data_IF_866693480145
#
_entry.id   IF_866693480145
#
_cell.length_a   1.000
_cell.length_b   1.000
_cell.length_c   1.000
_cell.angle_alpha   90.00
_cell.angle_beta   90.00
_cell.angle_gamma   90.00
#
_symmetry.space_group_name_H-M   'P 1'
#
loop_
_entity.id
_entity.type
_entity.pdbx_description
1 polymer ?
#
# COMPACT_ATOMS: atom_id res chain seq x y z
N UNK A 1 6.58 33.48 32.74
CA UNK A 1 6.82 31.30 33.04
C UNK A 1 6.16 31.22 33.68
N UNK A 2 4.74 30.58 32.60
CA UNK A 2 4.71 29.40 32.02
C UNK A 2 4.28 29.01 30.80
N UNK A 3 4.59 29.01 29.64
CA UNK A 3 4.73 29.00 27.97
C UNK A 3 2.98 28.33 27.82
N UNK A 4 1.72 28.81 27.82
CA UNK A 4 0.94 28.56 27.37
C UNK A 4 0.54 29.33 26.46
N UNK A 5 0.73 30.17 25.86
CA UNK A 5 0.37 30.92 24.12
C UNK A 5 0.65 30.15 23.08
N UNK A 6 -0.39 30.17 22.65
CA UNK A 6 -0.36 29.31 21.46
C UNK A 6 -1.45 28.45 21.05
N UNK A 7 -1.91 27.67 21.69
CA UNK A 7 -3.71 26.66 21.10
C UNK A 7 -4.39 27.05 21.21
N UNK A 8 -4.58 27.89 19.72
CA UNK A 8 -6.19 28.09 19.12
C UNK A 8 -7.03 27.60 18.85
N UNK A 9 -7.89 26.83 19.19
CA UNK A 9 -9.00 26.01 18.74
C UNK A 9 -9.83 26.50 17.70
N UNK A 10 -9.72 25.68 16.52
CA UNK A 10 -9.77 26.39 15.31
C UNK A 10 -11.30 25.65 14.95
N UNK A 11 -11.88 24.45 14.95
CA UNK A 11 -13.58 23.79 14.86
C UNK A 11 -13.77 22.50 15.36
N UNK A 12 -15.02 22.05 14.57
CA UNK A 12 -15.85 20.88 15.51
C UNK A 12 -15.21 19.39 15.95
N UNK A 13 -15.25 19.16 16.94
CA UNK A 13 -15.30 17.46 17.80
C UNK A 13 -16.46 16.67 17.52
N UNK A 14 -16.36 16.13 16.36
CA UNK A 14 -16.98 14.79 15.85
C UNK A 14 -17.07 13.83 17.07
N UNK A 15 -18.21 13.14 17.59
CA UNK A 15 -18.13 12.15 18.39
C UNK A 15 -18.41 10.69 18.02
N UNK A 16 -17.34 9.73 18.45
CA UNK A 16 -17.43 8.25 18.04
C UNK A 16 -16.87 7.70 17.13
N UNK A 17 -15.83 7.69 17.07
CA UNK A 17 -14.51 6.49 16.92
C UNK A 17 -13.38 6.48 17.67
N UNK A 18 -12.06 5.51 17.81
CA UNK A 18 -11.22 5.56 18.71
C UNK A 18 -9.82 6.32 17.76
N UNK A 19 -9.09 6.91 18.61
CA UNK A 19 -7.53 7.23 17.99
C UNK A 19 -7.25 7.57 19.08
N UNK A 20 -5.27 7.05 19.65
CA UNK A 20 -4.75 6.81 21.05
C UNK A 20 -3.91 8.40 20.96
N UNK A 21 -3.63 8.89 21.75
CA UNK A 21 -2.40 9.66 22.27
C UNK A 21 -1.33 8.82 22.17
N UNK A 22 -0.27 9.61 21.40
CA UNK A 22 0.97 9.21 21.44
C UNK A 22 1.57 10.62 22.31
N UNK A 23 2.23 10.62 23.27
CA UNK A 23 2.93 11.70 23.99
C UNK A 23 4.56 11.18 23.84
N UNK A 24 5.57 12.04 23.79
CA UNK A 24 6.95 11.52 23.88
C UNK A 24 7.18 11.85 25.20
N UNK A 25 7.44 10.55 25.91
CA UNK A 25 8.27 10.94 27.49
C UNK A 25 9.40 11.50 27.49
N UNK A 26 9.55 12.76 28.09
CA UNK A 26 10.44 13.26 29.12
C UNK A 26 10.17 13.05 30.69
N UNK A 27 10.76 11.63 31.10
CA UNK A 27 10.04 12.01 32.18
C UNK A 27 10.39 13.03 33.22
N UNK A 28 9.44 13.76 33.52
CA UNK A 28 10.02 15.06 34.29
C UNK A 28 8.66 15.74 34.74
N UNK A 29 7.86 15.18 35.70
CA UNK A 29 6.80 15.32 36.62
C UNK A 29 5.58 14.89 36.08
N UNK A 30 4.60 14.04 36.58
CA UNK A 30 2.93 14.01 36.16
C UNK A 30 2.41 15.01 36.74
N UNK A 31 2.12 15.93 35.87
CA UNK A 31 1.44 17.58 35.80
C UNK A 31 -0.31 17.07 36.00
N UNK A 32 -1.02 16.76 37.37
CA UNK A 32 -2.39 16.45 37.61
C UNK A 32 -3.49 17.18 36.55
N UNK A 33 -3.14 18.80 36.58
CA UNK A 33 -3.59 19.66 35.50
C UNK A 33 -3.07 19.80 34.52
N UNK A 34 -2.52 18.98 34.13
CA UNK A 34 -2.69 18.44 32.72
C UNK A 34 -3.54 17.27 31.75
N UNK A 35 -3.78 16.23 33.47
CA UNK A 35 -4.20 15.40 33.23
C UNK A 35 -5.85 15.54 32.56
N UNK A 36 -5.89 16.60 34.02
CA UNK A 36 -7.27 17.08 33.61
C UNK A 36 -8.08 17.91 32.39
N UNK A 37 -6.95 18.91 32.25
CA UNK A 37 -7.19 19.85 31.07
C UNK A 37 -7.46 18.23 30.06
N UNK A 38 -6.67 17.37 29.52
CA UNK A 38 -7.21 16.44 28.48
C UNK A 38 -8.28 16.01 28.94
N UNK A 39 -8.88 15.83 30.15
CA UNK A 39 -9.66 14.77 30.36
C UNK A 39 -11.73 15.79 29.76
N UNK A 40 -11.13 16.61 29.66
CA UNK A 40 -12.10 17.99 29.26
C UNK A 40 -12.10 17.69 27.25
N UNK A 41 -11.13 17.32 27.11
CA UNK A 41 -11.43 16.65 25.56
C UNK A 41 -11.75 15.15 25.54
N UNK A 42 -11.85 14.58 26.32
CA UNK A 42 -12.21 12.83 26.21
C UNK A 42 -13.35 12.47 25.48
N UNK A 43 -13.14 11.84 24.50
CA UNK A 43 -14.27 11.91 23.74
C UNK A 43 -14.45 12.25 22.21
N UNK A 44 -13.12 13.33 22.33
CA UNK A 44 -13.09 14.25 21.05
C UNK A 44 -12.13 14.03 20.60
N UNK A 45 -11.75 13.94 19.09
CA UNK A 45 -11.00 14.21 18.34
C UNK A 45 -10.11 15.53 17.82
N UNK A 46 -9.05 15.64 18.28
CA UNK A 46 -7.90 16.90 18.10
C UNK A 46 -6.81 16.23 17.48
N UNK A 47 -6.47 17.81 16.43
CA UNK A 47 -5.61 17.41 15.71
C UNK A 47 -4.41 18.39 15.93
N UNK A 48 -3.17 17.98 17.17
CA UNK A 48 -2.26 19.00 17.18
C UNK A 48 -1.69 19.20 16.31
N UNK A 49 -1.32 20.73 15.48
CA UNK A 49 -0.22 21.18 14.92
C UNK A 49 0.51 22.41 14.86
N UNK A 50 1.53 22.41 15.04
CA UNK A 50 2.66 23.93 14.57
C UNK A 50 2.21 24.45 13.36
N UNK A 51 1.38 24.00 12.83
CA UNK A 51 1.37 24.41 11.49
C UNK A 51 -0.06 25.61 11.45
N UNK A 52 0.13 27.31 11.68
CA UNK A 52 -0.95 28.07 11.50
C UNK A 52 -0.90 28.21 10.03
N UNK A 53 -0.79 27.99 9.24
CA UNK A 53 -0.61 28.81 7.58
C UNK A 53 -1.80 27.44 7.44
N UNK A 54 -2.45 26.30 8.18
CA UNK A 54 -3.50 25.62 7.41
C UNK A 54 -4.19 26.02 7.87
N UNK A 55 -5.17 25.78 7.04
CA UNK A 55 -7.32 25.47 7.24
C UNK A 55 -7.19 24.19 8.16
N UNK A 56 -8.12 24.37 9.10
CA UNK A 56 -8.65 22.93 9.89
C UNK A 56 -9.04 21.95 8.45
N UNK A 57 -9.96 21.85 7.71
CA UNK A 57 -10.11 21.25 6.41
C UNK A 57 -8.68 20.71 6.23
N UNK A 58 -7.71 21.32 5.81
CA UNK A 58 -6.66 20.99 5.15
C UNK A 58 -5.61 19.95 6.24
N UNK A 59 -5.91 20.51 7.38
CA UNK A 59 -5.12 19.74 8.56
C UNK A 59 -5.54 18.46 8.62
N UNK A 60 -7.45 18.00 8.59
CA UNK A 60 -7.79 17.10 8.45
C UNK A 60 -7.60 16.51 7.67
N UNK A 61 -7.52 16.56 6.23
CA UNK A 61 -7.50 15.86 5.07
C UNK A 61 -5.69 15.64 5.12
N UNK A 62 -4.64 16.23 5.16
CA UNK A 62 -3.48 15.61 5.56
C UNK A 62 -3.21 14.51 6.70
N UNK A 63 -4.10 14.87 7.75
CA UNK A 63 -4.23 13.65 8.92
C UNK A 63 -4.81 12.29 7.95
N UNK A 64 -5.90 12.75 7.51
CA UNK A 64 -6.34 11.05 6.94
C UNK A 64 -5.48 10.66 5.81
N UNK A 65 -4.68 11.41 5.22
CA UNK A 65 -3.68 10.38 4.12
C UNK A 65 -3.02 9.88 5.09
N UNK A 66 -2.87 10.12 6.02
CA UNK A 66 -1.85 9.06 7.08
C UNK A 66 -2.12 7.80 6.78
N UNK A 67 -3.38 7.64 6.62
CA UNK A 67 -4.05 6.30 6.28
C UNK A 67 -3.01 5.48 4.93
N UNK A 68 -2.37 6.03 4.55
CA UNK A 68 -1.77 5.15 3.16
C UNK A 68 -0.41 4.52 3.96
N UNK A 69 0.15 4.99 5.29
CA UNK A 69 1.52 4.64 5.97
C UNK A 69 0.97 3.29 6.93
N UNK A 70 -0.57 3.41 7.74
CA UNK A 70 -0.97 2.43 8.05
C UNK A 70 -1.01 1.54 7.32
N UNK A 71 -1.77 1.42 5.66
CA UNK A 71 -2.36 0.53 4.91
C UNK A 71 -0.68 -0.29 3.88
N UNK A 72 0.16 0.82 4.10
CA UNK A 72 1.56 -0.10 4.31
C UNK A 72 1.91 -0.54 4.89
N UNK A 73 2.00 -0.43 6.35
CA UNK A 73 2.05 -1.56 7.46
C UNK A 73 1.70 -2.63 7.05
N UNK A 74 0.74 -2.35 7.02
CA UNK A 74 -0.56 -3.65 7.18
C UNK A 74 0.51 -4.68 6.08
N UNK A 75 0.25 -4.10 4.69
CA UNK A 75 0.51 -4.80 3.25
C UNK A 75 1.73 -5.37 3.79
N UNK A 76 2.88 -4.99 4.22
CA UNK A 76 4.23 -5.39 4.85
C UNK A 76 4.24 -6.35 5.90
N UNK A 77 3.20 -6.35 6.71
CA UNK A 77 3.24 -7.28 7.46
C UNK A 77 2.53 -9.03 7.62
N UNK A 78 1.46 -8.12 5.76
CA UNK A 78 0.65 -9.34 6.02
C UNK A 78 0.67 -10.37 4.44
N UNK A 79 1.03 -9.12 3.37
CA UNK A 79 1.12 -9.78 2.18
C UNK A 79 3.10 -10.15 1.78
N UNK A 80 3.64 -8.85 2.24
CA UNK A 80 4.93 -9.20 1.93
C UNK A 80 5.87 -10.21 3.14
N UNK A 81 5.17 -10.86 4.17
CA UNK A 81 5.80 -11.57 5.39
C UNK A 81 6.81 -10.71 6.21
N UNK A 82 7.15 -9.58 6.08
CA UNK A 82 8.11 -8.60 6.59
C UNK A 82 9.14 -9.08 8.04
N UNK A 83 7.59 -9.99 8.75
CA UNK A 83 8.11 -10.22 10.14
C UNK A 83 8.65 -11.97 9.74
N UNK A 84 9.85 -11.74 9.79
CA UNK A 84 10.90 -13.27 9.50
C UNK A 84 10.47 -14.36 10.22
N UNK A 85 9.61 -15.32 10.15
CA UNK A 85 9.16 -16.34 11.08
C UNK A 85 10.46 -17.17 10.92
N UNK A 86 11.44 -17.59 10.21
CA UNK A 86 12.29 -18.51 10.55
C UNK A 86 13.98 -18.17 9.73
N UNK A 87 14.31 -16.96 10.00
CA UNK A 87 15.29 -16.26 10.19
C UNK A 87 16.05 -16.23 11.34
N UNK A 88 17.20 -17.05 11.52
CA UNK A 88 17.84 -17.06 12.41
C UNK A 88 19.28 -15.92 12.41
N UNK A 89 19.54 -15.23 11.48
CA UNK A 89 20.81 -14.54 12.04
C UNK A 89 20.30 -13.25 11.51
N UNK A 90 21.46 -12.20 12.01
CA UNK A 90 20.61 -10.30 12.15
C UNK A 90 20.95 -9.87 10.49
N UNK A 91 22.21 -10.69 9.70
CA UNK A 91 21.71 -10.06 8.50
C UNK A 91 20.94 -10.92 7.28
N UNK A 92 20.43 -11.96 7.42
CA UNK A 92 19.52 -12.42 6.27
C UNK A 92 18.19 -12.04 7.34
N UNK A 93 17.86 -11.75 8.10
CA UNK A 93 16.46 -10.72 8.41
C UNK A 93 16.89 -9.01 7.93
N UNK A 94 17.83 -8.79 8.13
CA UNK A 94 17.98 -7.46 7.03
C UNK A 94 17.69 -7.39 5.76
N UNK A 95 18.09 -8.79 5.19
CA UNK A 95 18.51 -8.90 3.75
C UNK A 95 16.73 -8.97 3.35
N UNK A 96 15.85 -10.13 4.03
CA UNK A 96 14.24 -10.04 4.20
C UNK A 96 13.46 -8.94 4.32
N UNK A 97 13.51 -8.33 5.43
CA UNK A 97 13.08 -6.80 5.05
C UNK A 97 13.56 -5.87 4.33
N UNK A 98 14.46 -5.95 3.70
CA UNK A 98 15.43 -4.72 2.35
C UNK A 98 14.46 -5.54 1.20
N UNK A 99 13.83 -6.91 0.64
CA UNK A 99 13.32 -7.02 0.07
C UNK A 99 11.38 -6.59 -0.27
N UNK A 100 11.23 -7.00 0.56
CA UNK A 100 9.96 -6.96 1.61
C UNK A 100 9.21 -5.08 1.21
N UNK A 101 10.83 -4.46 2.20
CA UNK A 101 10.45 -3.04 1.73
C UNK A 101 10.64 -2.48 0.51
N UNK A 102 11.33 -3.22 -0.45
CA UNK A 102 11.88 -2.95 -2.03
C UNK A 102 10.50 -3.02 -2.83
N UNK A 103 9.64 -3.99 -2.41
CA UNK A 103 8.84 -5.16 -3.20
C UNK A 103 7.36 -3.58 -2.86
N UNK A 104 6.84 -3.30 -1.52
CA UNK A 104 6.39 -2.25 -1.47
C UNK A 104 6.49 -1.29 -2.19
N UNK A 105 7.80 -0.29 -2.57
CA UNK A 105 7.75 0.66 -2.90
C UNK A 105 7.59 0.39 -4.47
N UNK A 106 7.50 -0.66 -5.20
CA UNK A 106 7.37 -1.13 -6.27
C UNK A 106 5.73 -0.82 -6.58
N UNK A 107 5.12 -1.68 -5.51
CA UNK A 107 3.79 -1.92 -5.28
C UNK A 107 2.98 -0.30 -5.32
N UNK A 108 3.75 0.35 -4.12
CA UNK A 108 3.00 1.72 -4.27
C UNK A 108 3.36 2.59 -5.72
N UNK A 109 4.46 2.78 -6.13
CA UNK A 109 4.68 2.89 -7.28
C UNK A 109 4.00 2.59 -8.19
N UNK A 110 3.38 1.98 -8.47
CA UNK A 110 2.23 1.34 -9.53
C UNK A 110 1.01 1.73 -9.33
N UNK A 111 0.86 1.76 -8.19
CA UNK A 111 -0.75 2.79 -7.90
C UNK A 111 -0.45 4.12 -7.90
N UNK A 112 0.57 4.39 -7.83
CA UNK A 112 0.89 5.90 -8.04
C UNK A 112 0.64 6.55 -9.55
N UNK A 113 1.00 5.23 -10.46
CA UNK A 113 1.26 5.61 -11.92
C UNK A 113 -0.26 5.37 -12.36
N UNK A 114 -0.93 4.50 -11.67
CA UNK A 114 -2.48 4.07 -11.83
C UNK A 114 -3.52 5.85 -11.51
N UNK A 115 -3.06 6.23 -10.49
CA UNK A 115 -3.83 7.00 -10.46
C UNK A 115 -3.65 8.54 -11.18
N UNK A 116 -2.29 8.76 -11.35
CA UNK A 116 -2.00 9.48 -12.56
C UNK A 116 -2.79 9.65 -14.22
N UNK A 117 -2.91 8.15 -14.08
CA UNK A 117 -3.26 7.81 -15.78
C UNK A 117 -5.17 8.06 -15.76
N UNK A 118 -5.56 8.71 -14.59
CA UNK A 118 -6.71 8.66 -14.34
C UNK A 118 -7.66 7.03 -14.25
N UNK A 119 -6.90 6.12 -13.73
CA UNK A 119 -7.83 4.42 -13.84
C UNK A 119 -7.89 4.58 -12.03
N UNK A 120 -8.81 3.49 -12.13
CA UNK A 120 -9.47 2.75 -10.82
C UNK A 120 -8.19 2.65 -9.95
N UNK A 121 -7.96 3.10 -8.75
CA UNK A 121 -6.78 2.64 -8.22
C UNK A 121 -7.16 1.69 -7.09
N UNK A 122 -6.29 0.30 -7.32
CA UNK A 122 -6.55 -0.75 -6.84
C UNK A 122 -6.36 -0.78 -6.05
N UNK A 123 -6.40 -1.70 -4.59
CA UNK A 123 -5.67 -1.93 -3.38
C UNK A 123 -4.24 -2.50 -3.70
N UNK A 124 -3.63 -2.73 -2.71
CA UNK A 124 -2.20 -3.54 -2.54
C UNK A 124 -2.39 -5.20 -3.10
N UNK A 125 -3.23 -5.67 -2.54
CA UNK A 125 -4.17 -6.84 -2.13
C UNK A 125 -4.28 -7.41 -3.98
N UNK A 126 -4.98 -6.32 -4.34
CA UNK A 126 -5.81 -6.80 -5.57
C UNK A 126 -4.66 -6.84 -7.23
N UNK A 127 -3.51 -5.90 -6.83
CA UNK A 127 -2.11 -5.79 -7.50
C UNK A 127 -1.53 -7.13 -7.73
N UNK A 128 -1.01 -7.59 -6.16
CA UNK A 128 -0.72 -8.59 -6.37
C UNK A 128 -1.41 -9.93 -6.67
N UNK A 129 -2.61 -9.77 -6.87
CA UNK A 129 -3.34 -11.04 -6.79
C UNK A 129 -3.12 -11.14 -8.56
N UNK A 130 -3.62 -9.86 -9.27
CA UNK A 130 -3.34 -9.92 -10.30
C UNK A 130 -2.43 -9.97 -11.35
N UNK A 131 -1.18 -9.62 -10.77
CA UNK A 131 0.44 -10.30 -11.09
C UNK A 131 0.54 -11.85 -10.90
N UNK A 132 0.19 -12.19 -9.75
CA UNK A 132 -0.03 -13.63 -9.69
C UNK A 132 -0.45 -14.48 -10.15
N UNK A 133 -2.00 -14.28 -10.71
CA UNK A 133 -3.25 -15.45 -10.75
C UNK A 133 -2.59 -15.31 -12.59
N UNK A 134 -2.30 -14.70 -13.56
CA UNK A 134 -2.51 -14.79 -14.79
C UNK A 134 -1.32 -15.92 -15.37
N UNK A 135 -2.60 -17.20 -16.03
CA UNK A 135 -2.02 -18.32 -16.22
C UNK A 135 -2.31 -18.70 -17.84
N UNK A 136 -1.30 -19.50 -18.24
CA UNK A 136 -1.25 -20.24 -19.65
C UNK A 136 -1.43 -21.50 -19.98
N UNK A 137 -2.18 -21.76 -20.79
CA UNK A 137 -1.94 -23.42 -21.36
C UNK A 137 -2.01 -23.42 -22.35
N UNK A 138 -1.58 -24.63 -22.77
CA UNK A 138 -1.33 -24.99 -24.27
C UNK A 138 -2.23 -26.32 -24.26
N UNK A 139 -3.34 -25.62 -25.45
CA UNK A 139 -4.58 -26.57 -25.83
C UNK A 139 -4.34 -26.93 -27.62
N UNK A 140 -4.14 -28.24 -27.49
CA UNK A 140 -4.04 -28.92 -28.33
C UNK A 140 -2.74 -29.68 -29.09
N UNK A 141 -2.36 -30.25 -29.74
CA UNK A 141 -1.16 -30.70 -30.37
C UNK A 141 -0.56 -30.22 -31.72
N UNK A 142 0.91 -30.54 -31.57
CA UNK A 142 2.35 -30.35 -32.54
C UNK A 142 1.63 -29.10 -33.16
N UNK A 143 1.83 -28.50 -34.32
CA UNK A 143 1.45 -27.32 -35.06
C UNK A 143 0.43 -26.16 -35.17
N UNK A 144 -0.68 -26.81 -34.89
CA UNK A 144 -2.25 -26.12 -34.10
C UNK A 144 -2.30 -25.73 -33.21
N UNK A 145 -1.30 -26.05 -31.83
CA UNK A 145 -1.38 -25.40 -30.78
C UNK A 145 -1.41 -24.00 -30.84
N UNK A 146 -2.71 -23.87 -29.59
CA UNK A 146 -3.16 -22.76 -28.71
C UNK A 146 -2.93 -22.46 -27.79
N UNK A 147 -2.59 -20.97 -27.04
CA UNK A 147 -2.55 -20.84 -25.99
C UNK A 147 -3.39 -19.94 -25.52
N UNK A 148 -4.36 -20.66 -24.71
CA UNK A 148 -5.48 -20.10 -23.75
C UNK A 148 -5.05 -19.34 -22.04
N UNK A 149 -4.64 -18.10 -22.23
CA UNK A 149 -4.19 -17.56 -21.50
C UNK A 149 -5.43 -16.99 -20.69
N UNK A 150 -5.17 -17.71 -19.03
CA UNK A 150 -6.40 -16.83 -18.03
C UNK A 150 -5.50 -15.73 -17.27
N UNK A 151 -5.91 -14.55 -18.20
CA UNK A 151 -6.24 -12.92 -17.71
C UNK A 151 -7.47 -12.37 -17.31
N UNK A 152 -6.81 -11.73 -16.13
CA UNK A 152 -7.63 -10.61 -15.29
C UNK A 152 -7.94 -9.17 -16.15
N UNK A 153 -8.91 -8.50 -15.63
CA UNK A 153 -9.25 -7.42 -17.02
C UNK A 153 -8.52 -6.37 -15.82
N UNK A 154 -7.76 -6.64 -14.80
CA UNK A 154 -6.65 -5.98 -14.04
C UNK A 154 -5.23 -6.04 -13.95
N UNK A 155 -4.94 -7.13 -14.62
CA UNK A 155 -3.61 -7.38 -15.13
C UNK A 155 -3.35 -7.19 -16.45
N UNK A 156 -4.45 -7.05 -16.84
CA UNK A 156 -4.27 -6.04 -18.50
C UNK A 156 -4.45 -4.47 -18.29
N UNK A 157 -5.10 -3.70 -16.98
CA UNK A 157 -4.48 -2.96 -16.86
C UNK A 157 -3.43 -2.46 -16.50
N UNK A 158 -2.66 -2.75 -15.29
CA UNK A 158 -1.54 -3.28 -15.11
C UNK A 158 -0.63 -3.38 -16.44
N UNK A 159 -0.63 -4.30 -17.07
CA UNK A 159 0.20 -4.22 -18.39
C UNK A 159 0.39 -3.27 -18.98
N UNK A 160 -0.76 -2.82 -19.09
CA UNK A 160 -0.56 -1.75 -20.39
C UNK A 160 -0.26 -0.25 -19.71
N UNK A 161 -0.32 -0.30 -18.50
CA UNK A 161 0.09 0.80 -17.63
C UNK A 161 2.13 1.07 -17.74
N UNK A 162 2.50 -0.61 -17.59
CA UNK A 162 3.91 -0.69 -17.61
C UNK A 162 4.00 -0.89 -19.13
N UNK A 163 3.71 -0.44 -20.23
CA UNK A 163 4.05 -0.45 -21.33
C UNK A 163 3.89 -1.65 -22.24
N UNK A 164 3.35 -2.63 -21.80
CA UNK A 164 3.34 -4.27 -22.28
C UNK A 164 1.90 -4.46 -23.20
N UNK A 165 2.38 -5.05 -24.65
CA UNK A 165 1.23 -5.52 -24.99
C UNK A 165 0.37 -6.07 -24.61
N UNK A 166 -1.47 -6.06 -24.90
CA UNK A 166 -2.65 -6.54 -24.35
C UNK A 166 -2.11 -8.18 -24.95
N UNK A 167 -2.05 -8.90 -23.59
CA UNK A 167 -2.57 -10.56 -24.13
C UNK A 167 -3.85 -10.52 -24.31
N UNK A 168 -4.01 -11.80 -25.64
CA UNK A 168 -5.74 -12.45 -25.77
C UNK A 168 -5.53 -12.89 -24.52
N UNK A 169 -7.26 -13.99 -24.64
CA UNK A 169 -7.61 -14.92 -23.93
C UNK A 169 -7.06 -16.02 -24.89
N UNK A 170 -7.26 -16.08 -25.99
CA UNK A 170 -6.67 -17.32 -26.98
C UNK A 170 -5.73 -16.60 -27.83
N UNK A 171 -4.48 -16.91 -28.54
CA UNK A 171 -3.72 -16.92 -29.20
C UNK A 171 -2.68 -17.70 -29.74
N UNK A 172 -2.37 -18.15 -31.32
CA UNK A 172 -0.93 -18.41 -31.21
C UNK A 172 0.37 -18.76 -30.92
N UNK A 173 0.21 -19.83 -30.59
CA UNK A 173 1.89 -19.66 -30.15
C UNK A 173 3.12 -19.09 -30.66
N UNK A 174 3.56 -18.52 -31.84
CA UNK A 174 3.93 -17.97 -32.32
C UNK A 174 3.82 -16.71 -31.66
N UNK A 175 3.00 -16.32 -31.63
CA UNK A 175 2.27 -15.34 -31.27
C UNK A 175 2.33 -14.70 -30.03
N UNK A 176 2.05 -15.26 -28.99
CA UNK A 176 2.41 -15.67 -27.66
C UNK A 176 4.08 -15.10 -27.54
N UNK A 177 4.60 -15.98 -28.06
CA UNK A 177 6.06 -15.80 -27.70
C UNK A 177 6.75 -14.29 -28.51
N UNK A 178 6.16 -13.56 -29.59
CA UNK A 178 6.69 -12.43 -30.03
C UNK A 178 6.32 -11.90 -29.34
N UNK A 179 4.97 -11.52 -27.84
CA UNK A 179 4.46 -10.89 -27.44
C UNK A 179 5.69 -11.05 -26.06
N UNK A 180 5.37 -11.86 -25.30
CA UNK A 180 5.99 -12.24 -23.61
C UNK A 180 7.47 -12.65 -24.27
N UNK A 181 7.99 -12.60 -25.33
CA UNK A 181 9.33 -13.47 -25.06
C UNK A 181 9.73 -14.57 -24.55
N UNK A 182 8.81 -15.48 -24.29
CA UNK A 182 8.42 -16.51 -23.07
C UNK A 182 8.72 -17.58 -24.26
N UNK A 183 8.92 -19.11 -23.76
CA UNK A 183 8.79 -20.09 -24.43
C UNK A 183 7.64 -21.19 -23.72
N UNK A 184 6.76 -21.00 -23.76
CA UNK A 184 6.22 -22.02 -23.71
C UNK A 184 6.16 -23.67 -23.42
N UNK A 185 7.34 -24.14 -24.40
CA UNK A 185 7.80 -25.51 -24.25
C UNK A 185 9.08 -25.78 -23.15
N UNK A 186 9.51 -24.88 -22.68
CA UNK A 186 10.78 -24.65 -22.17
C UNK A 186 10.58 -24.91 -20.64
N UNK A 187 9.25 -24.46 -20.02
CA UNK A 187 8.90 -24.68 -19.08
C UNK A 187 7.56 -26.01 -18.50
N UNK A 188 7.40 -26.64 -19.13
CA UNK A 188 6.55 -28.21 -18.92
C UNK A 188 7.70 -29.15 -18.70
N UNK A 189 7.30 -29.49 -17.69
CA UNK A 189 8.24 -30.53 -16.75
C UNK A 189 7.31 -31.37 -16.46
#
# INVERSE_FOLDING_TARGET
MDVLHGIQLRQSLEPGRRHRLLEHWHASSFAMAKVEADAAFDGYYAIVTDREDLTSSDETRMYRDQWGIEESFRTLKSDLEARPERVWSAPLSLGHFTLCYLDLCVIRYLQYLMAKEGGEVMSTEWMMKAIDEPAATIIGEHDNAVLGASVTNDYLAIARLLGRPPIEKTMYVPHFKALTRLNPKDDIK
#
